data_IF_490645176032
#
_entry.id   IF_490645176032
#
_cell.length_a   1.000
_cell.length_b   1.000
_cell.length_c   1.000
_cell.angle_alpha   90.00
_cell.angle_beta   90.00
_cell.angle_gamma   90.00
#
_symmetry.space_group_name_H-M   'P 1'
#
loop_
_entity.id
_entity.type
_entity.pdbx_description
1 polymer ?
#
# COMPACT_ATOMS: atom_id res chain seq x y z
N UNK A 1 10.93 18.43 10.92
CA UNK A 1 10.96 16.70 11.25
C UNK A 1 12.07 16.12 9.82
N UNK A 2 12.68 15.18 10.57
CA UNK A 2 13.90 14.97 9.89
C UNK A 2 13.12 13.74 8.55
N UNK A 3 13.64 13.33 7.66
CA UNK A 3 13.57 12.44 7.07
C UNK A 3 13.29 11.00 7.27
N UNK A 4 14.18 10.24 8.35
CA UNK A 4 14.11 9.22 9.07
C UNK A 4 12.81 9.04 9.58
N UNK A 5 12.36 10.07 10.57
CA UNK A 5 11.21 9.92 11.05
C UNK A 5 9.87 10.14 10.51
N UNK A 6 9.85 10.88 9.33
CA UNK A 6 8.57 11.00 8.06
C UNK A 6 8.53 9.14 7.88
N UNK A 7 9.91 8.86 7.44
CA UNK A 7 9.63 7.80 7.06
C UNK A 7 8.77 6.47 7.65
N UNK A 8 9.37 6.35 9.06
CA UNK A 8 9.04 5.40 10.35
C UNK A 8 7.61 5.31 10.19
N UNK A 9 6.82 6.87 10.30
CA UNK A 9 5.59 6.82 10.77
C UNK A 9 4.89 6.43 9.39
N UNK A 10 5.37 6.96 8.11
CA UNK A 10 4.39 6.54 6.84
C UNK A 10 4.54 4.94 6.85
N UNK A 11 5.46 4.31 7.43
CA UNK A 11 5.92 2.62 6.93
C UNK A 11 4.51 1.99 7.96
N UNK A 12 4.35 2.61 9.34
CA UNK A 12 3.03 2.44 10.44
C UNK A 12 1.43 2.40 9.88
N UNK A 13 1.47 3.98 9.27
CA UNK A 13 0.11 4.22 8.22
C UNK A 13 -0.07 2.84 7.10
N UNK A 14 1.04 2.74 6.59
CA UNK A 14 0.90 1.90 4.96
C UNK A 14 0.36 0.62 5.63
N UNK A 15 1.21 -0.18 6.77
CA UNK A 15 0.99 -1.22 7.44
C UNK A 15 -0.16 -1.59 7.75
N UNK A 16 -1.00 -0.02 8.92
CA UNK A 16 -2.25 -0.23 9.35
C UNK A 16 -3.24 -0.03 8.11
N UNK A 17 -2.86 0.46 7.48
CA UNK A 17 -3.85 0.35 6.21
C UNK A 17 -3.85 -1.20 4.81
N UNK A 18 -2.69 -1.25 5.12
CA UNK A 18 -2.92 -2.93 5.05
C UNK A 18 -3.68 -4.22 5.26
N UNK A 19 -3.69 -4.03 6.82
CA UNK A 19 -4.46 -5.03 7.47
C UNK A 19 -5.72 -4.36 7.73
N UNK A 20 -6.37 -3.37 7.42
CA UNK A 20 -7.85 -2.76 7.14
C UNK A 20 -8.33 -3.26 5.54
N UNK A 21 -7.22 -3.48 4.78
CA UNK A 21 -7.61 -3.81 3.55
C UNK A 21 -8.08 -5.53 3.65
N UNK A 22 -6.89 -5.95 4.22
CA UNK A 22 -7.13 -7.67 4.28
C UNK A 22 -8.63 -8.12 5.37
N UNK A 23 -9.00 -6.90 6.02
CA UNK A 23 -10.06 -7.11 6.88
C UNK A 23 -11.59 -6.91 5.85
N UNK A 24 -11.16 -5.48 5.25
CA UNK A 24 -12.65 -5.04 4.33
C UNK A 24 -12.44 -6.28 3.56
N UNK A 25 -11.39 -7.27 2.45
CA UNK A 25 -11.85 -7.92 1.45
C UNK A 25 -12.83 -9.11 2.45
N UNK A 26 -12.29 -9.48 3.50
CA UNK A 26 -13.17 -10.80 4.49
C UNK A 26 -14.67 -10.10 4.50
N UNK A 27 -15.04 -9.02 4.58
CA UNK A 27 -16.12 -8.47 5.19
C UNK A 27 -17.15 -8.22 3.76
N UNK A 28 -16.34 -7.45 2.62
CA UNK A 28 -17.26 -6.86 1.15
C UNK A 28 -17.36 -7.83 0.49
N UNK A 29 -17.63 -9.19 0.48
CA UNK A 29 -17.81 -9.87 -0.32
C UNK A 29 -17.27 -9.93 -1.91
N UNK A 30 -16.09 -9.22 -1.66
CA UNK A 30 -15.36 -9.55 -2.75
C UNK A 30 -15.61 -8.40 -3.49
N UNK A 31 -16.15 -7.19 -2.79
CA UNK A 31 -16.06 -6.25 -3.53
C UNK A 31 -14.57 -5.21 -3.81
N UNK A 32 -14.19 -5.25 -5.04
CA UNK A 32 -12.79 -4.48 -5.51
C UNK A 32 -12.87 -2.78 -4.96
N UNK A 33 -12.30 -2.54 -4.06
CA UNK A 33 -11.98 -1.16 -4.02
C UNK A 33 -10.37 -0.30 -4.46
N UNK A 34 -10.70 0.68 -4.51
CA UNK A 34 -9.26 1.94 -5.09
C UNK A 34 -8.76 2.45 -3.82
N UNK A 35 -7.93 2.38 -2.68
CA UNK A 35 -6.82 3.30 -2.15
C UNK A 35 -6.02 4.09 -2.95
N UNK A 36 -6.30 5.56 -2.87
CA UNK A 36 -5.07 6.48 -3.05
C UNK A 36 -4.37 6.82 -2.02
N UNK A 37 -2.84 7.24 -2.08
CA UNK A 37 -2.05 7.78 -1.51
C UNK A 37 -2.00 9.15 -2.46
N UNK A 38 -1.95 10.23 -1.24
CA UNK A 38 -2.20 11.81 -1.79
C UNK A 38 -0.50 12.25 -0.82
N UNK A 39 0.07 13.13 -1.36
CA UNK A 39 1.21 13.48 -0.82
C UNK A 39 1.11 15.38 -0.75
N UNK A 40 1.78 16.41 0.00
CA UNK A 40 1.53 17.45 -0.24
C UNK A 40 2.49 18.11 -1.36
N UNK A 41 2.05 18.72 -1.74
CA UNK A 41 2.70 19.27 -3.09
C UNK A 41 4.29 19.76 -3.04
N UNK A 42 4.14 20.37 -1.34
CA UNK A 42 5.68 20.90 -1.27
C UNK A 42 6.91 19.63 -0.41
N UNK A 43 6.56 18.32 -0.67
CA UNK A 43 7.26 17.91 -0.29
C UNK A 43 8.88 17.41 -1.04
N UNK A 44 9.63 16.66 -0.55
CA UNK A 44 10.73 16.61 -1.44
C UNK A 44 11.20 15.66 -2.10
N UNK A 45 11.25 16.04 -3.30
CA UNK A 45 11.04 14.67 -4.11
C UNK A 45 12.05 13.26 -4.07
N UNK A 46 12.93 13.58 -2.73
CA UNK A 46 13.61 12.39 -2.30
C UNK A 46 12.97 11.85 -1.46
N UNK A 47 11.98 12.82 -0.40
CA UNK A 47 11.19 12.19 0.22
C UNK A 47 10.03 11.49 -0.23
N UNK A 48 9.67 11.89 -1.46
CA UNK A 48 8.44 11.47 -2.36
C UNK A 48 8.82 9.96 -2.93
N UNK A 49 9.93 10.01 -3.45
CA UNK A 49 10.73 8.57 -3.83
C UNK A 49 10.92 7.35 -2.99
N UNK A 50 11.28 7.87 -1.63
CA UNK A 50 10.97 6.73 -0.57
C UNK A 50 10.13 6.47 -0.35
N UNK A 51 8.66 7.45 -0.30
CA UNK A 51 7.66 6.75 -0.01
C UNK A 51 6.53 5.62 -0.79
N UNK A 52 7.38 5.85 -2.18
CA UNK A 52 6.46 5.48 -3.55
C UNK A 52 7.43 4.13 -3.52
N UNK A 53 8.75 3.92 -3.29
CA UNK A 53 8.70 2.69 -3.31
C UNK A 53 9.09 2.10 -1.61
N UNK A 54 8.35 2.40 -0.55
CA UNK A 54 7.60 1.38 0.19
C UNK A 54 5.96 0.97 0.02
N UNK A 55 5.49 1.76 -1.00
CA UNK A 55 4.27 0.89 -1.69
C UNK A 55 4.13 -0.28 -1.64
N UNK A 56 5.55 -0.47 -2.66
CA UNK A 56 5.86 -2.04 -3.42
C UNK A 56 5.70 -3.47 -1.90
N UNK A 57 6.52 -2.93 -1.59
CA UNK A 57 7.20 -3.54 -0.52
C UNK A 57 6.26 -3.77 0.54
N UNK A 58 5.38 -2.98 0.99
CA UNK A 58 4.25 -3.63 1.84
C UNK A 58 3.29 -4.23 1.33
N UNK A 59 2.52 -3.47 0.21
CA UNK A 59 1.40 -3.93 -0.77
C UNK A 59 2.15 -4.93 -1.60
N UNK A 60 2.45 -6.30 -1.22
CA UNK A 60 2.74 -6.84 -2.14
C UNK A 60 2.00 -6.97 -2.92
N UNK A 61 1.55 -7.16 -4.19
CA UNK A 61 0.80 -7.75 -5.05
C UNK A 61 1.11 -9.08 -5.34
N UNK A 62 0.12 -10.20 -5.14
CA UNK A 62 -0.06 -11.03 -5.80
C UNK A 62 -0.72 -11.19 -7.13
N UNK A 63 0.56 -11.30 -7.91
CA UNK A 63 -0.27 -12.00 -9.58
C UNK A 63 -1.02 -13.32 -8.79
N UNK A 64 -2.56 -12.96 -9.70
CA UNK A 64 -3.34 -13.97 -9.82
C UNK A 64 -2.57 -15.16 -10.22
N UNK A 65 -3.37 -16.21 -9.91
CA UNK A 65 -2.80 -17.57 -9.99
C UNK A 65 -4.08 -18.04 -11.02
N UNK A 66 -3.59 -17.98 -12.32
CA UNK A 66 -4.72 -18.55 -13.12
C UNK A 66 -4.76 -19.49 -13.24
N UNK A 67 -6.19 -20.26 -12.78
CA UNK A 67 -6.62 -21.45 -12.92
C UNK A 67 -7.01 -22.05 -14.18
N UNK A 68 -6.24 -22.08 -15.10
CA UNK A 68 -6.42 -22.94 -16.12
C UNK A 68 -6.74 -24.27 -15.97
N UNK A 69 -8.20 -24.42 -15.76
CA UNK A 69 -8.38 -25.80 -16.03
C UNK A 69 -7.59 -26.92 -17.14
N UNK A 70 -6.83 -27.58 -16.54
CA UNK A 70 -6.36 -28.55 -17.62
C UNK A 70 -7.00 -29.54 -17.60
N UNK A 71 -7.75 -29.61 -19.29
CA UNK A 71 -8.93 -30.18 -19.90
C UNK A 71 -8.47 -32.06 -19.59
#
# INVERSE_FOLDING_TARGET
MTIPWCLKRAELVFKCVKGFMMEMVSWDGGISRTVQFLVPKTISDEMFYQLSNMLPQIFRVSSTLTLTSKH
#
